data_IF_482673621199
#
_entry.id   IF_482673621199
#
_cell.length_a   1.000
_cell.length_b   1.000
_cell.length_c   1.000
_cell.angle_alpha   90.00
_cell.angle_beta   90.00
_cell.angle_gamma   90.00
#
_symmetry.space_group_name_H-M   'P 1'
#
loop_
_entity.id
_entity.type
_entity.pdbx_description
1 polymer ?
#
# COMPACT_ATOMS: atom_id res chain seq x y z
N UNK A 1 -28.07 12.85 14.69
CA UNK A 1 -27.76 13.09 13.33
C UNK A 1 -27.88 11.45 12.63
N UNK A 2 -28.83 11.31 12.13
CA UNK A 2 -28.92 10.06 11.06
C UNK A 2 -28.02 9.78 10.30
N UNK A 3 -27.05 10.72 9.42
CA UNK A 3 -26.31 10.56 8.63
C UNK A 3 -24.71 9.99 8.63
N UNK A 4 -24.77 10.27 9.97
CA UNK A 4 -23.15 10.13 10.63
C UNK A 4 -22.37 8.98 10.30
N UNK A 5 -22.95 7.62 10.28
CA UNK A 5 -22.47 6.72 10.27
C UNK A 5 -22.31 6.30 8.79
N UNK A 6 -22.84 6.87 7.71
CA UNK A 6 -23.19 6.46 6.17
C UNK A 6 -21.47 7.12 5.70
N UNK A 7 -21.23 8.75 6.45
CA UNK A 7 -20.14 9.78 6.48
C UNK A 7 -18.67 8.77 6.61
N UNK A 8 -19.18 7.72 7.94
CA UNK A 8 -17.85 7.52 8.54
C UNK A 8 -17.78 6.25 7.57
N UNK A 9 -19.21 5.51 7.19
CA UNK A 9 -18.21 4.13 6.02
C UNK A 9 -17.78 4.81 4.67
N UNK A 10 -18.16 5.92 4.24
CA UNK A 10 -17.51 6.65 3.39
C UNK A 10 -15.58 7.56 3.45
N UNK A 11 -15.54 7.50 4.81
CA UNK A 11 -14.22 7.47 4.98
C UNK A 11 -13.55 6.39 4.84
N UNK A 12 -14.10 5.46 5.58
CA UNK A 12 -13.10 3.96 6.18
C UNK A 12 -13.38 3.75 4.31
N UNK A 13 -13.90 3.76 3.55
CA UNK A 13 -13.68 3.64 1.57
C UNK A 13 -12.43 4.09 1.30
N UNK A 14 -12.27 5.59 1.33
CA UNK A 14 -11.35 6.22 1.21
C UNK A 14 -10.43 5.74 1.91
N UNK A 15 -9.60 5.79 2.73
CA UNK A 15 -8.85 4.92 3.65
C UNK A 15 -8.43 4.07 3.15
N UNK A 16 -9.15 2.69 3.24
CA UNK A 16 -8.73 1.34 2.26
C UNK A 16 -8.06 1.62 0.96
N UNK A 17 -8.86 2.16 -0.12
CA UNK A 17 -8.31 2.74 -1.45
C UNK A 17 -6.99 3.66 -1.37
N UNK A 18 -6.87 4.58 -0.05
CA UNK A 18 -5.45 4.98 -0.18
C UNK A 18 -4.39 4.55 0.36
N UNK A 19 -4.16 3.72 1.30
CA UNK A 19 -3.60 2.49 1.72
C UNK A 19 -3.15 1.62 0.99
N UNK A 20 -3.82 1.19 0.00
CA UNK A 20 -3.93 0.06 -1.21
C UNK A 20 -3.22 0.95 -2.17
N UNK A 21 -3.56 1.77 -2.83
CA UNK A 21 -2.55 2.45 -3.49
C UNK A 21 -1.25 2.76 -3.56
N UNK A 22 -0.83 3.41 -1.83
CA UNK A 22 0.22 4.15 -0.67
C UNK A 22 1.09 2.83 -1.04
N UNK A 23 0.55 1.43 -0.83
CA UNK A 23 1.23 0.48 -0.76
C UNK A 23 1.98 -0.04 -2.17
N UNK A 24 0.94 -0.21 -3.19
CA UNK A 24 1.70 -0.58 -4.83
C UNK A 24 3.14 0.68 -5.10
N UNK A 25 2.65 2.35 -4.53
CA UNK A 25 3.61 2.79 -5.30
C UNK A 25 5.09 2.76 -4.49
N UNK A 26 5.20 2.19 -3.45
CA UNK A 26 6.34 1.89 -2.29
C UNK A 26 7.50 1.30 -3.52
N UNK A 27 7.40 0.48 -3.80
CA UNK A 27 8.60 -0.16 -4.79
C UNK A 27 8.98 1.06 -5.99
N UNK A 28 7.88 1.76 -6.57
CA UNK A 28 8.25 2.68 -7.70
C UNK A 28 8.83 3.77 -6.61
N UNK A 29 8.24 4.17 -5.55
CA UNK A 29 9.06 5.30 -4.66
C UNK A 29 10.78 4.84 -4.59
N UNK A 30 10.68 3.99 -4.31
CA UNK A 30 12.10 3.24 -3.82
C UNK A 30 12.98 3.43 -5.15
N UNK A 31 12.46 2.79 -6.07
CA UNK A 31 13.16 2.90 -7.63
C UNK A 31 13.77 4.34 -8.21
N UNK A 32 12.67 5.41 -7.59
CA UNK A 32 12.92 7.03 -8.13
C UNK A 32 14.31 7.56 -6.99
N UNK A 33 15.10 6.73 -6.27
CA UNK A 33 15.78 6.73 -5.41
C UNK A 33 16.48 8.01 -4.81
N UNK A 34 14.91 8.88 -4.30
CA UNK A 34 14.96 9.75 -3.73
C UNK A 34 15.43 9.84 -2.34
N UNK A 35 15.88 8.63 -1.74
CA UNK A 35 15.84 8.15 -0.41
C UNK A 35 17.50 8.43 -0.11
N UNK A 36 17.96 8.02 -1.13
CA UNK A 36 19.70 8.10 -1.77
C UNK A 36 19.73 10.10 -1.04
N UNK A 37 18.96 10.64 -2.10
CA UNK A 37 19.14 11.96 -2.16
C UNK A 37 18.92 12.93 -1.08
N UNK A 38 18.38 12.46 -0.11
CA UNK A 38 18.05 12.53 0.98
C UNK A 38 18.93 12.15 2.24
N UNK A 39 19.28 11.26 1.92
CA UNK A 39 20.57 10.77 3.09
C UNK A 39 19.94 10.18 3.73
N UNK A 40 18.81 9.25 3.62
CA UNK A 40 18.75 7.52 3.82
C UNK A 40 19.16 6.85 4.34
N UNK A 41 19.27 6.18 5.17
CA UNK A 41 20.20 4.42 5.29
C UNK A 41 19.55 3.57 4.19
N UNK A 42 17.82 3.49 4.06
CA UNK A 42 17.36 2.47 3.31
C UNK A 42 16.60 3.12 2.55
N UNK A 43 15.56 2.57 1.66
CA UNK A 43 14.16 2.77 1.13
C UNK A 43 13.32 2.81 2.36
N UNK A 44 13.11 1.82 2.91
CA UNK A 44 12.35 1.61 3.89
C UNK A 44 12.12 2.68 5.43
N UNK A 45 13.30 3.09 5.35
CA UNK A 45 13.41 4.29 6.38
C UNK A 45 12.83 5.79 5.71
N UNK A 46 13.17 5.95 4.81
CA UNK A 46 12.86 6.98 3.88
C UNK A 46 11.24 6.88 4.41
N UNK A 47 10.51 5.85 2.85
CA UNK A 47 9.33 5.38 3.63
C UNK A 47 8.33 5.45 4.43
N UNK A 48 9.42 5.35 5.91
CA UNK A 48 8.99 5.58 7.51
C UNK A 48 8.57 6.92 7.42
N UNK A 49 9.34 7.95 7.30
CA UNK A 49 9.74 8.95 7.14
C UNK A 49 8.46 9.99 6.53
N UNK A 50 8.20 9.65 5.29
CA UNK A 50 7.73 10.24 4.69
C UNK A 50 5.78 10.01 4.98
N UNK A 51 5.66 8.42 5.45
CA UNK A 51 4.56 8.04 5.50
C UNK A 51 4.06 8.27 7.13
N UNK A 52 5.13 8.65 7.71
CA UNK A 52 4.89 8.36 9.83
C UNK A 52 4.36 7.21 10.09
N UNK A 53 5.04 6.28 9.83
CA UNK A 53 5.20 4.83 9.94
C UNK A 53 6.66 4.48 10.79
N UNK A 54 6.67 3.01 11.27
CA UNK A 54 7.92 2.74 11.35
C UNK A 54 8.71 1.90 10.44
N UNK A 55 9.84 1.66 10.35
CA UNK A 55 10.77 1.20 9.24
C UNK A 55 10.25 -0.57 9.05
N UNK A 56 9.72 -0.89 10.14
CA UNK A 56 9.55 -2.47 10.08
C UNK A 56 8.07 -2.92 9.23
N UNK A 57 7.32 -1.40 9.03
CA UNK A 57 6.16 -1.83 8.69
C UNK A 57 6.51 -1.01 6.93
N UNK A 58 6.98 0.02 7.09
CA UNK A 58 7.51 0.17 5.61
C UNK A 58 7.38 -0.99 4.61
N UNK A 59 9.30 -1.40 5.60
CA UNK A 59 9.77 -2.32 5.25
C UNK A 59 8.77 -3.89 4.41
N UNK A 60 8.07 -3.81 5.21
CA UNK A 60 6.57 -5.16 4.98
C UNK A 60 5.98 -4.97 3.61
N UNK A 61 5.59 -3.32 4.02
CA UNK A 61 5.02 -2.75 2.42
C UNK A 61 5.23 -2.84 1.35
N UNK A 62 6.89 -2.32 1.35
CA UNK A 62 7.80 -2.43 -0.18
C UNK A 62 7.95 -3.76 -0.29
N UNK A 63 8.35 -4.87 0.51
CA UNK A 63 8.43 -5.77 0.28
C UNK A 63 7.13 -6.52 -0.49
N UNK A 64 5.75 -6.32 0.09
CA UNK A 64 4.78 -6.54 -0.67
C UNK A 64 4.48 -6.17 -1.88
N UNK A 65 4.52 -4.28 -2.57
CA UNK A 65 4.50 -4.03 -3.26
C UNK A 65 5.61 -4.61 -4.29
N UNK A 66 7.07 -5.33 -4.26
CA UNK A 66 7.64 -5.48 -5.07
C UNK A 66 7.46 -6.80 -5.75
N UNK A 67 6.78 -7.91 -4.35
CA UNK A 67 5.78 -8.63 -5.05
C UNK A 67 5.03 -8.99 -6.22
N UNK A 68 4.56 -7.91 -5.93
CA UNK A 68 2.85 -7.85 -6.47
C UNK A 68 3.25 -6.95 -8.21
N UNK A 69 4.47 -6.11 -8.32
CA UNK A 69 4.93 -5.81 -9.31
C UNK A 69 5.23 -7.13 -10.34
N UNK A 70 5.79 -8.27 -10.17
CA UNK A 70 5.88 -9.52 -11.28
C UNK A 70 4.37 -10.21 -11.30
N UNK A 71 3.29 -9.56 -11.21
CA UNK A 71 2.17 -9.62 -11.63
C UNK A 71 1.18 -8.81 -12.49
N UNK A 72 1.41 -8.74 -13.78
CA UNK A 72 0.54 -7.61 -14.60
C UNK A 72 -0.88 -7.89 -14.42
N UNK A 73 -1.63 -6.52 -14.43
CA UNK A 73 -3.37 -6.80 -14.46
C UNK A 73 -3.54 -6.59 -12.94
N UNK A 74 -2.19 -6.56 -11.84
CA UNK A 74 -3.08 -6.43 -10.06
C UNK A 74 -3.56 -5.45 -10.27
N UNK A 75 -3.22 -4.57 -10.88
CA UNK A 75 -3.61 -2.76 -10.73
C UNK A 75 -4.94 -3.00 -11.16
N UNK A 76 -5.91 -3.32 -11.65
CA UNK A 76 -7.40 -3.27 -12.12
C UNK A 76 -8.28 -3.12 -10.43
N UNK A 77 -7.67 -4.12 -10.06
CA UNK A 77 -8.68 -5.25 -8.81
C UNK A 77 -8.28 -4.03 -7.45
N UNK A 78 -6.84 -3.55 -6.95
CA UNK A 78 -6.84 -2.59 -6.56
C UNK A 78 -7.36 -1.12 -7.04
N UNK A 79 -7.27 -0.77 -7.77
CA UNK A 79 -7.82 0.53 -7.93
C UNK A 79 -9.37 0.88 -8.24
N UNK A 80 -10.31 -0.15 -8.03
CA UNK A 80 -11.51 -0.39 -7.69
C UNK A 80 -12.26 -0.69 -6.28
N UNK A 81 -10.84 -0.34 -5.18
CA UNK A 81 -11.37 -0.56 -3.97
C UNK A 81 -12.05 -1.70 -3.24
N UNK A 82 -12.08 -2.91 -4.18
CA UNK A 82 -12.70 -4.15 -4.09
C UNK A 82 -11.99 -5.26 -2.62
N UNK A 83 -10.84 -4.84 -2.94
CA UNK A 83 -10.11 -5.80 -1.78
C UNK A 83 -8.49 -4.89 -1.03
N UNK A 84 -8.72 -5.47 0.12
CA UNK A 84 -7.58 -4.96 1.16
C UNK A 84 -6.12 -5.73 0.94
N UNK A 85 -5.23 -4.92 1.37
CA UNK A 85 -4.02 -6.03 1.41
C UNK A 85 -3.77 -7.07 1.71
N UNK A 86 -4.44 -7.39 2.92
CA UNK A 86 -4.46 -8.49 3.80
C UNK A 86 -5.51 -9.49 2.63
N UNK A 87 -6.11 -9.29 2.12
CA UNK A 87 -7.60 -10.28 1.29
C UNK A 87 -7.02 -10.56 -0.07
N UNK A 88 -5.74 -9.81 -0.42
CA UNK A 88 -4.84 -9.98 -2.07
C UNK A 88 -4.19 -11.48 -1.87
N UNK A 89 -3.74 -11.44 -0.69
CA UNK A 89 -2.87 -12.54 0.06
C UNK A 89 -3.34 -13.80 0.20
N UNK A 90 -4.75 -13.95 0.46
CA UNK A 90 -5.07 -14.79 1.06
C UNK A 90 -5.95 -15.60 -0.25
N UNK A 91 -6.64 -14.39 -0.81
CA UNK A 91 -7.42 -14.86 -2.66
C UNK A 91 -6.43 -15.91 -3.38
N UNK A 92 -5.52 -16.09 -3.17
CA UNK A 92 -4.21 -17.12 -3.92
C UNK A 92 -4.24 -18.51 -3.73
N UNK A 93 -4.52 -18.54 -2.32
CA UNK A 93 -4.54 -20.04 -1.70
C UNK A 93 -5.78 -21.45 -2.25
N UNK A 94 -7.03 -20.47 -2.48
CA UNK A 94 -8.32 -20.77 -3.11
C UNK A 94 -8.22 -21.38 -4.98
N UNK A 95 -7.68 -21.22 -5.91
CA UNK A 95 -7.10 -21.32 -7.18
C UNK A 95 -6.07 -21.66 -7.17
N UNK A 96 -5.39 -22.97 -7.16
CA UNK A 96 -4.82 -24.30 -6.92
C UNK A 96 -5.68 -25.82 -7.26
#
# INVERSE_FOLDING_TARGET
MSWAPEVMKAFASVQRLAESGRVLMTARAAEAKQWERDRFASPADWLANELGTTPGRAKADLETSERLAGLGATSDAVREGRLSPEQAGVWRTRRR
#
